data_IF_750123227037
#
_entry.id   IF_750123227037
#
_cell.length_a   1.000
_cell.length_b   1.000
_cell.length_c   1.000
_cell.angle_alpha   90.00
_cell.angle_beta   90.00
_cell.angle_gamma   90.00
#
_symmetry.space_group_name_H-M   'P 1'
#
loop_
_entity.id
_entity.type
_entity.pdbx_description
1 polymer ?
#
# COMPACT_ATOMS: atom_id res chain seq x y z
N UNK A 1 2.22 -24.52 1.49
CA UNK A 1 0.43 -24.60 2.03
C UNK A 1 -0.02 -22.90 1.09
N UNK A 2 -1.15 -23.00 0.84
CA UNK A 2 -1.80 -21.98 0.23
C UNK A 2 -1.82 -20.70 1.51
N UNK A 3 -1.46 -19.76 1.05
CA UNK A 3 -1.86 -18.64 2.22
C UNK A 3 -3.40 -18.09 1.54
N UNK A 4 -4.60 -18.25 3.08
CA UNK A 4 -5.34 -17.45 2.40
C UNK A 4 -5.28 -16.23 3.84
N UNK A 5 -6.66 -15.66 4.30
CA UNK A 5 -7.06 -14.65 5.00
C UNK A 5 -7.68 -15.65 5.95
N UNK A 6 -7.53 -15.90 7.61
CA UNK A 6 -8.01 -16.29 8.04
C UNK A 6 -9.79 -15.90 8.03
N UNK A 7 -10.95 -16.35 8.96
CA UNK A 7 -12.08 -16.42 8.85
C UNK A 7 -12.11 -14.31 9.34
N UNK A 8 -11.59 -14.40 10.43
CA UNK A 8 -11.86 -13.12 11.01
C UNK A 8 -10.66 -11.82 9.89
N UNK A 9 -10.16 -12.02 9.65
CA UNK A 9 -9.00 -11.68 8.65
C UNK A 9 -9.81 -11.21 7.69
N UNK A 10 -10.56 -11.82 6.79
CA UNK A 10 -11.51 -12.05 5.77
C UNK A 10 -12.46 -10.60 6.25
N UNK A 11 -13.43 -11.25 7.27
CA UNK A 11 -14.34 -10.61 8.07
C UNK A 11 -14.17 -8.68 8.04
N UNK A 12 -13.05 -8.89 8.72
CA UNK A 12 -12.35 -7.21 9.11
C UNK A 12 -11.94 -6.77 7.73
N UNK A 13 -11.58 -7.46 6.25
CA UNK A 13 -11.36 -6.50 5.29
C UNK A 13 -12.66 -6.30 4.61
N UNK A 14 -13.38 -6.89 4.83
CA UNK A 14 -14.85 -7.29 4.21
C UNK A 14 -15.88 -5.95 5.07
N UNK A 15 -15.78 -5.90 6.36
CA UNK A 15 -16.49 -4.71 6.95
C UNK A 15 -15.56 -3.21 6.67
N UNK A 16 -14.32 -3.34 6.88
CA UNK A 16 -13.42 -2.16 7.15
C UNK A 16 -12.66 -1.44 5.38
N UNK A 17 -12.33 -2.63 5.16
CA UNK A 17 -11.68 -2.04 3.51
C UNK A 17 -10.43 -2.56 3.68
N UNK A 18 -9.84 -2.96 4.98
CA UNK A 18 -8.67 -3.11 5.25
C UNK A 18 -7.76 -3.97 6.04
N UNK A 19 -7.35 -5.02 6.20
CA UNK A 19 -6.53 -5.75 7.37
C UNK A 19 -4.99 -5.59 7.70
N UNK A 20 -4.57 -5.82 8.77
CA UNK A 20 -3.05 -5.55 9.12
C UNK A 20 -2.04 -6.95 9.61
N UNK A 21 -1.07 -7.41 8.75
CA UNK A 21 -1.03 -8.61 9.16
C UNK A 21 0.06 -8.91 9.54
N UNK A 22 0.38 -8.97 10.58
CA UNK A 22 1.36 -9.17 11.44
C UNK A 22 2.56 -10.27 11.32
N UNK A 23 3.94 -9.67 11.59
CA UNK A 23 5.18 -11.00 11.07
C UNK A 23 5.04 -11.50 10.08
N UNK A 24 4.97 -10.72 8.97
CA UNK A 24 4.78 -11.54 7.55
C UNK A 24 5.99 -11.08 7.09
N UNK A 25 7.07 -10.03 7.13
CA UNK A 25 8.68 -9.85 6.50
C UNK A 25 9.39 -10.48 7.98
N UNK A 26 10.24 -11.33 8.13
CA UNK A 26 11.56 -10.95 8.84
C UNK A 26 12.56 -10.00 8.88
N UNK A 27 12.55 -9.79 10.35
CA UNK A 27 13.76 -9.00 10.33
C UNK A 27 15.08 -9.00 9.69
N UNK A 28 15.43 -9.62 9.02
CA UNK A 28 16.68 -9.81 7.58
C UNK A 28 15.89 -9.21 6.22
N UNK A 29 14.94 -9.48 6.03
CA UNK A 29 13.83 -9.12 4.52
C UNK A 29 13.46 -7.47 5.04
N UNK A 30 12.95 -7.14 6.03
CA UNK A 30 12.85 -5.68 6.57
C UNK A 30 14.38 -5.39 5.99
N UNK A 31 15.27 -5.79 7.21
CA UNK A 31 16.92 -4.85 6.99
C UNK A 31 17.29 -4.53 5.41
N UNK A 32 17.23 -5.73 4.66
CA UNK A 32 17.51 -5.44 3.13
C UNK A 32 16.48 -4.87 2.43
N UNK A 33 15.65 -4.72 2.52
CA UNK A 33 14.43 -3.51 1.65
C UNK A 33 14.93 -2.22 2.19
N UNK A 34 15.31 -1.87 3.48
CA UNK A 34 15.49 -0.38 4.16
C UNK A 34 16.86 0.00 3.51
N UNK A 35 17.58 -1.34 3.63
CA UNK A 35 19.14 -0.98 2.85
C UNK A 35 18.70 -0.55 1.43
N UNK A 36 18.53 -1.47 0.33
CA UNK A 36 17.82 -0.93 -0.52
C UNK A 36 17.51 0.48 -0.55
N UNK A 37 16.32 0.90 -0.11
CA UNK A 37 16.17 2.33 -0.01
C UNK A 37 17.07 3.13 0.23
N UNK A 38 18.07 2.56 1.62
CA UNK A 38 18.98 3.97 1.41
C UNK A 38 20.06 4.57 0.97
N UNK A 39 20.40 3.17 0.17
CA UNK A 39 21.22 3.50 -1.29
C UNK A 39 20.41 3.98 -2.36
N UNK A 40 19.56 3.86 -2.48
CA UNK A 40 18.77 4.59 -3.66
C UNK A 40 18.59 6.08 -3.35
N UNK A 41 18.06 6.39 -1.86
CA UNK A 41 18.25 7.52 -1.19
C UNK A 41 19.61 8.34 -1.69
N UNK A 42 20.62 7.51 -1.27
CA UNK A 42 21.77 8.38 -1.35
C UNK A 42 22.90 8.67 -2.89
N UNK A 43 22.32 7.78 -3.57
CA UNK A 43 22.87 7.63 -5.37
C UNK A 43 22.55 8.74 -5.63
N UNK A 44 23.43 9.55 -6.03
CA UNK A 44 23.21 11.24 -6.77
C UNK A 44 23.03 10.80 -8.56
N UNK A 45 23.46 9.33 -9.04
CA UNK A 45 23.12 8.93 -10.54
C UNK A 45 21.63 7.78 -10.33
N UNK A 46 21.44 8.13 -9.35
CA UNK A 46 19.75 7.10 -9.82
C UNK A 46 19.13 7.85 -10.55
N UNK A 47 18.87 6.95 -11.63
CA UNK A 47 17.39 6.99 -12.87
C UNK A 47 16.33 7.73 -12.68
N UNK A 48 16.64 9.04 -12.38
CA UNK A 48 15.51 10.02 -12.42
C UNK A 48 13.98 10.08 -13.56
N UNK A 49 14.26 9.11 -13.87
CA UNK A 49 13.01 8.82 -15.29
C UNK A 49 12.11 7.25 -15.10
N UNK A 50 13.47 6.50 -14.48
CA UNK A 50 12.65 5.08 -13.89
C UNK A 50 12.19 4.96 -12.46
N UNK A 51 13.14 6.06 -11.45
CA UNK A 51 13.19 5.83 -10.60
C UNK A 51 12.60 7.74 -9.93
N UNK A 52 11.23 8.16 -9.75
CA UNK A 52 10.79 9.26 -9.80
C UNK A 52 10.93 9.44 -8.44
N UNK A 53 11.83 10.18 -7.62
CA UNK A 53 11.75 10.68 -6.60
C UNK A 53 11.68 12.28 -5.97
N UNK A 54 9.78 12.61 -6.24
CA UNK A 54 9.45 13.72 -5.71
C UNK A 54 9.93 14.19 -4.08
N UNK A 55 10.91 15.08 -3.99
CA UNK A 55 11.94 15.12 -3.06
C UNK A 55 11.67 16.99 -2.90
N UNK A 56 9.96 17.21 -2.33
CA UNK A 56 9.86 18.59 -2.57
C UNK A 56 10.80 19.28 -0.85
N UNK A 57 11.01 18.07 -0.27
CA UNK A 57 11.50 18.64 0.79
C UNK A 57 12.37 17.85 1.44
N UNK A 58 13.37 17.90 2.28
CA UNK A 58 14.06 16.74 2.57
C UNK A 58 14.25 15.47 4.13
N UNK A 59 12.65 16.27 4.57
CA UNK A 59 11.33 15.39 5.64
C UNK A 59 10.80 14.47 4.76
N UNK A 60 10.48 14.69 3.49
CA UNK A 60 9.90 13.37 2.45
C UNK A 60 9.78 13.56 1.42
N UNK A 61 10.41 12.01 1.07
CA UNK A 61 10.95 11.16 0.10
C UNK A 61 9.98 10.31 -0.61
N UNK A 62 9.54 10.26 -1.41
CA UNK A 62 8.31 9.32 -2.53
C UNK A 62 9.34 9.23 -3.39
N UNK A 63 9.29 7.49 -3.47
CA UNK A 63 10.29 7.02 -4.67
C UNK A 63 9.35 6.05 -5.31
N UNK A 64 9.16 5.68 -6.99
CA UNK A 64 8.61 4.96 -6.92
C UNK A 64 9.21 3.89 -8.30
N UNK A 65 8.57 2.68 -9.21
CA UNK A 65 8.94 1.81 -10.10
C UNK A 65 10.30 1.14 -9.81
N UNK A 66 9.93 1.13 -8.62
CA UNK A 66 11.61 0.23 -7.30
C UNK A 66 11.63 -1.33 -7.84
N UNK A 67 10.73 -2.15 -8.77
CA UNK A 67 11.52 -3.46 -8.71
C UNK A 67 12.47 -3.79 -9.37
N UNK A 68 12.85 -3.00 -10.36
CA UNK A 68 13.88 -3.41 -10.89
C UNK A 68 15.39 -3.09 -10.40
N UNK A 69 15.38 -1.97 -9.60
CA UNK A 69 16.70 -1.74 -8.64
C UNK A 69 17.22 -2.51 -8.09
N UNK A 70 16.62 -3.16 -7.21
CA UNK A 70 17.00 -4.14 -6.31
C UNK A 70 16.48 -5.62 -5.83
N UNK A 71 17.64 -6.46 -5.98
CA UNK A 71 16.49 -7.56 -5.89
C UNK A 71 15.38 -7.86 -4.30
N UNK A 72 15.66 -7.28 -3.19
CA UNK A 72 14.86 -7.06 -2.34
C UNK A 72 13.26 -6.29 -2.28
N UNK A 73 13.52 -5.07 -3.08
CA UNK A 73 12.55 -4.42 -3.47
C UNK A 73 11.31 -5.53 -4.06
N UNK A 74 11.97 -6.36 -5.53
CA UNK A 74 11.26 -7.24 -5.87
C UNK A 74 10.66 -8.71 -5.30
N UNK A 75 11.88 -8.66 -4.73
CA UNK A 75 11.42 -9.45 -3.42
C UNK A 75 10.17 -9.75 -2.35
N UNK A 76 9.87 -8.56 -2.12
CA UNK A 76 8.56 -7.82 -1.42
C UNK A 76 7.38 -7.76 -2.45
N UNK A 77 7.54 -7.07 -3.99
CA UNK A 77 6.52 -7.30 -4.49
C UNK A 77 6.35 -8.73 -5.04
N UNK A 78 6.46 -9.61 -5.28
CA UNK A 78 6.48 -11.10 -5.21
C UNK A 78 6.98 -12.03 -3.92
N UNK A 79 6.31 -11.47 -2.83
CA UNK A 79 6.55 -12.16 -1.56
C UNK A 79 5.13 -13.28 -1.62
N UNK A 80 5.93 -14.54 -1.63
CA UNK A 80 4.98 -15.54 -1.47
C UNK A 80 3.78 -15.52 -0.20
N UNK A 81 3.85 -14.97 0.95
CA UNK A 81 2.43 -14.89 1.68
C UNK A 81 2.07 -13.74 1.06
N UNK A 82 2.15 -13.09 0.41
CA UNK A 82 1.34 -11.97 -0.17
C UNK A 82 0.55 -11.70 -0.67
N UNK A 83 1.26 -12.50 -2.05
CA UNK A 83 0.58 -12.49 -3.49
C UNK A 83 -0.63 -13.54 -3.38
N UNK A 84 -0.79 -14.69 -2.57
CA UNK A 84 -1.90 -15.41 -2.74
C UNK A 84 -2.76 -14.58 -1.91
N UNK A 85 -3.11 -13.59 -0.73
CA UNK A 85 -4.06 -13.15 -0.31
C UNK A 85 -4.28 -11.81 -0.80
N UNK A 86 -3.43 -11.05 -1.74
CA UNK A 86 -3.56 -10.34 -2.80
C UNK A 86 -4.39 -10.79 -3.66
N UNK A 87 -4.49 -12.00 -4.17
CA UNK A 87 -4.68 -12.39 -5.40
C UNK A 87 -6.77 -13.20 -4.82
N UNK A 88 -6.37 -13.60 -3.06
CA UNK A 88 -7.82 -13.87 -2.61
C UNK A 88 -8.72 -12.49 -2.35
N UNK A 89 -8.34 -11.30 -2.26
CA UNK A 89 -9.32 -10.26 -1.98
C UNK A 89 -9.47 -9.59 -3.31
N UNK A 90 -8.68 -9.22 -4.34
CA UNK A 90 -8.98 -9.74 -6.31
C UNK A 90 -9.94 -10.58 -7.09
N UNK A 91 -10.41 -11.86 -6.25
CA UNK A 91 -10.94 -12.76 -6.85
C UNK A 91 -10.67 -13.34 -8.13
N UNK A 92 -8.86 -13.41 -8.19
CA UNK A 92 -8.04 -14.10 -9.46
C UNK A 92 -6.67 -13.60 -9.44
N UNK A 93 -6.18 -14.31 -10.72
CA UNK A 93 -4.57 -14.04 -10.14
C UNK A 93 -4.23 -12.08 -10.87
N UNK A 94 -3.28 -11.48 -10.31
CA UNK A 94 -2.47 -10.50 -10.66
C UNK A 94 -1.38 -10.40 -11.02
N UNK A 95 -1.33 -8.92 -11.20
CA UNK A 95 -0.15 -8.05 -11.93
C UNK A 95 0.45 -6.92 -10.64
N UNK A 96 1.41 -6.61 -11.23
CA UNK A 96 1.69 -5.43 -10.27
C UNK A 96 1.41 -4.57 -10.80
N UNK A 97 1.27 -3.19 -10.17
CA UNK A 97 0.42 -1.82 -10.66
C UNK A 97 1.35 -1.23 -10.31
N UNK A 98 2.35 -0.72 -9.78
CA UNK A 98 2.55 -0.10 -8.96
C UNK A 98 4.01 -0.69 -7.54
N UNK A 99 5.08 -0.01 -7.50
CA UNK A 99 6.07 0.26 -6.26
C UNK A 99 6.38 1.50 -6.37
N UNK A 100 5.94 1.95 -4.81
CA UNK A 100 6.31 3.11 -4.22
C UNK A 100 7.36 2.95 -2.80
N UNK A 101 7.94 3.90 -2.75
CA UNK A 101 8.73 4.10 -1.05
C UNK A 101 8.32 5.74 -0.61
N UNK A 102 8.00 5.31 0.61
CA UNK A 102 8.19 6.42 1.33
C UNK A 102 8.67 6.60 2.59
N UNK A 103 9.69 7.31 2.74
CA UNK A 103 10.69 7.62 3.84
C UNK A 103 10.25 9.25 4.18
N UNK A 104 9.62 9.28 5.29
CA UNK A 104 9.32 10.78 5.72
C UNK A 104 9.87 10.88 7.37
N UNK A 105 9.90 12.01 7.56
CA UNK A 105 9.66 12.29 9.20
C UNK A 105 8.81 13.60 9.47
N UNK A 106 9.01 14.42 10.89
CA UNK A 106 8.01 15.15 10.80
C UNK A 106 8.56 16.52 10.50
N UNK A 107 7.48 16.85 9.78
CA UNK A 107 7.68 18.36 8.64
C UNK A 107 8.01 19.72 9.30
N UNK A 108 9.05 20.44 9.07
CA UNK A 108 9.33 21.47 9.60
C UNK A 108 8.25 22.66 10.18
N UNK A 109 6.93 22.26 9.07
CA UNK A 109 6.67 23.75 8.59
C UNK A 109 5.04 23.59 9.50
N UNK A 110 5.03 22.05 10.31
CA UNK A 110 3.36 22.15 11.17
C UNK A 110 4.28 22.39 12.79
N UNK A 111 3.62 23.32 13.86
CA UNK A 111 3.82 23.88 14.70
C UNK A 111 3.12 22.42 15.71
N UNK A 112 3.76 22.26 17.09
CA UNK A 112 3.24 21.83 18.36
C UNK A 112 1.90 22.07 18.06
N UNK A 113 1.36 23.41 18.09
CA UNK A 113 -0.13 23.56 18.69
C UNK A 113 -0.88 23.56 17.79
N UNK A 114 -0.56 23.30 16.53
CA UNK A 114 -1.38 22.72 15.36
C UNK A 114 -1.42 21.09 15.49
N UNK A 115 -0.52 20.29 15.98
CA UNK A 115 -0.41 19.26 16.02
C UNK A 115 -1.35 18.79 17.47
N UNK A 116 -1.41 19.70 18.68
CA UNK A 116 -2.09 19.42 19.60
C UNK A 116 -3.49 19.41 19.15
N UNK A 117 -4.22 19.89 18.18
CA UNK A 117 -5.73 20.33 18.34
C UNK A 117 -6.24 19.09 17.87
N UNK A 118 -5.76 18.40 17.16
CA UNK A 118 -6.37 16.54 16.94
C UNK A 118 -5.49 15.63 17.12
N UNK A 119 -6.23 14.39 17.94
CA UNK A 119 -5.24 13.24 17.75
C UNK A 119 -4.62 12.50 16.62
N UNK A 120 -5.32 12.75 15.38
CA UNK A 120 -5.08 12.23 13.79
C UNK A 120 -4.84 13.32 12.86
N UNK A 121 -4.38 13.62 12.75
CA UNK A 121 -3.58 14.69 11.69
C UNK A 121 -3.70 14.50 10.06
N UNK A 122 -4.75 13.72 9.34
CA UNK A 122 -4.41 13.62 7.73
C UNK A 122 -3.73 14.46 7.19
N UNK A 123 -2.67 14.17 6.05
CA UNK A 123 -2.04 15.09 5.31
C UNK A 123 -3.24 15.63 3.86
N UNK A 124 -3.98 14.67 3.61
CA UNK A 124 -4.91 14.60 2.54
C UNK A 124 -5.46 12.98 2.19
N UNK A 125 -6.65 12.80 2.37
CA UNK A 125 -7.33 11.95 2.25
C UNK A 125 -7.52 11.65 0.50
N UNK A 126 -7.90 10.44 -0.01
CA UNK A 126 -7.74 10.04 -1.35
C UNK A 126 -8.35 8.97 -1.52
N UNK A 127 -8.07 8.25 -2.71
CA UNK A 127 -8.40 7.21 -2.85
C UNK A 127 -8.38 6.86 -4.37
N UNK A 128 -8.06 5.61 -5.09
CA UNK A 128 -7.34 5.20 -6.10
C UNK A 128 -8.61 4.91 -7.06
N UNK A 129 -9.62 3.76 -6.54
CA UNK A 129 -11.15 3.75 -7.31
C UNK A 129 -12.25 3.69 -6.51
N UNK A 130 -13.39 3.52 -7.00
CA UNK A 130 -14.72 3.93 -6.15
C UNK A 130 -14.98 2.63 -6.15
N UNK A 131 -15.95 2.25 -5.26
CA UNK A 131 -16.98 1.31 -4.78
C UNK A 131 -18.05 0.91 -6.17
N UNK A 132 -18.37 2.17 -7.24
CA UNK A 132 -18.97 1.91 -7.94
C UNK A 132 -18.38 1.48 -9.15
N UNK A 133 -16.54 1.34 -9.01
CA UNK A 133 -15.91 0.84 -10.21
C UNK A 133 -15.26 0.09 -9.67
N UNK A 134 -15.03 -1.04 -10.16
CA UNK A 134 -13.64 -1.96 -9.72
C UNK A 134 -13.55 -2.37 -7.95
N UNK A 135 -15.18 -2.73 -8.01
CA UNK A 135 -15.41 -3.28 -6.68
C UNK A 135 -16.87 -4.28 -6.97
N UNK A 136 -16.66 -5.42 -6.49
CA UNK A 136 -17.66 -6.33 -6.95
C UNK A 136 -18.02 -7.25 -5.19
N UNK A 137 -19.66 -7.95 -5.19
CA UNK A 137 -19.96 -8.54 -3.99
C UNK A 137 -19.67 -10.07 -5.00
N UNK A 138 -19.29 -11.22 -4.60
CA UNK A 138 -19.14 -12.48 -5.52
C UNK A 138 -19.32 -13.67 -3.57
N UNK A 139 -19.70 -14.52 -3.91
CA UNK A 139 -19.77 -15.38 -2.50
C UNK A 139 -19.82 -14.84 -1.02
N UNK A 140 -20.79 -13.85 -1.32
CA UNK A 140 -21.37 -12.98 0.28
C UNK A 140 -19.87 -12.20 0.19
N UNK A 141 -18.81 -12.15 -0.43
CA UNK A 141 -17.56 -11.60 0.24
C UNK A 141 -17.30 -10.37 -1.06
N UNK A 142 -16.68 -9.37 -0.48
CA UNK A 142 -16.17 -8.36 -1.03
C UNK A 142 -14.94 -8.34 -2.10
N UNK A 143 -14.62 -7.77 -2.90
CA UNK A 143 -13.57 -7.88 -3.70
C UNK A 143 -13.04 -6.39 -3.90
N UNK A 144 -11.50 -6.20 -4.14
CA UNK A 144 -11.37 -5.06 -5.30
C UNK A 144 -10.70 -5.65 -6.32
N UNK A 145 -10.39 -4.77 -7.37
CA UNK A 145 -9.64 -4.88 -8.80
C UNK A 145 -8.14 -4.18 -8.44
N UNK A 146 -8.42 -2.86 -7.34
CA UNK A 146 -6.88 -2.32 -6.88
C UNK A 146 -7.00 -2.73 -5.68
N UNK A 147 -5.57 -3.14 -5.54
CA UNK A 147 -5.18 -3.34 -3.85
C UNK A 147 -3.91 -2.88 -3.74
N UNK A 148 -3.66 -2.30 -2.48
CA UNK A 148 -2.58 -2.03 -2.07
C UNK A 148 -2.31 -3.27 -0.77
N UNK A 149 -0.25 -3.16 -0.96
CA UNK A 149 0.18 -3.51 0.35
C UNK A 149 0.66 -2.44 0.89
N UNK A 150 1.16 -1.83 2.18
CA UNK A 150 2.26 -1.63 2.81
C UNK A 150 2.63 -2.17 3.52
N UNK A 151 4.26 -2.37 3.59
CA UNK A 151 5.19 -3.10 4.30
C UNK A 151 6.00 -1.75 5.24
N UNK A 152 5.22 -2.03 6.46
CA UNK A 152 6.44 -1.03 7.72
C UNK A 152 7.52 -1.67 7.70
N UNK A 153 8.84 -0.54 7.51
CA UNK A 153 9.93 -0.76 7.76
C UNK A 153 10.76 -0.48 8.78
N UNK A 154 9.63 0.33 9.66
CA UNK A 154 10.12 1.04 10.74
C UNK A 154 9.30 0.59 11.57
N UNK A 155 9.08 0.89 12.67
CA UNK A 155 7.64 0.40 14.02
C UNK A 155 6.92 1.78 13.86
N UNK A 156 5.53 1.74 14.36
CA UNK A 156 4.69 2.79 13.73
C UNK A 156 3.69 2.77 14.89
N UNK A 157 4.32 3.59 16.16
CA UNK A 157 2.84 4.03 16.89
C UNK A 157 1.94 5.36 17.04
N UNK A 158 1.06 5.37 17.97
CA UNK A 158 0.37 6.98 17.68
C UNK A 158 0.97 8.13 17.41
N UNK A 159 2.27 8.13 17.49
CA UNK A 159 2.71 9.71 17.58
C UNK A 159 3.78 9.73 16.31
N UNK A 160 3.89 8.53 15.27
CA UNK A 160 5.02 8.37 14.22
C UNK A 160 4.26 8.28 12.97
N UNK A 161 2.93 8.99 12.67
CA UNK A 161 2.15 9.51 11.53
C UNK A 161 2.06 8.16 10.77
N UNK A 162 1.18 7.44 11.22
CA UNK A 162 0.33 6.08 10.38
C UNK A 162 -0.26 6.29 9.23
N UNK A 163 -0.53 5.16 8.45
CA UNK A 163 -1.72 5.31 7.36
C UNK A 163 -2.57 5.75 8.37
N UNK A 164 -3.68 6.68 7.81
CA UNK A 164 -5.35 7.16 8.46
C UNK A 164 -6.05 6.09 7.11
N UNK A 165 -7.28 5.98 8.04
CA UNK A 165 -8.46 5.33 7.11
C UNK A 165 -9.52 5.91 8.00
N UNK A 166 -10.57 5.60 6.66
CA UNK A 166 -12.14 5.72 6.80
C UNK A 166 -12.64 4.55 6.90
N UNK A 167 -12.91 3.73 7.39
CA UNK A 167 -12.93 2.12 8.37
C UNK A 167 -14.52 2.13 7.15
N UNK A 168 -14.96 1.44 6.41
CA UNK A 168 -16.38 1.23 6.00
C UNK A 168 -16.87 1.85 4.61
N UNK A 169 -15.40 3.25 4.26
CA UNK A 169 -15.61 4.26 3.01
C UNK A 169 -15.47 3.05 1.88
N UNK A 170 -14.76 2.05 1.88
CA UNK A 170 -14.95 1.48 0.52
C UNK A 170 -15.64 0.57 -0.25
N UNK A 171 -16.94 0.57 0.72
CA UNK A 171 -18.32 0.36 -0.06
C UNK A 171 -19.37 1.20 0.37
N UNK A 172 -18.84 2.75 0.76
CA UNK A 172 -19.87 3.44 0.54
C UNK A 172 -19.92 4.43 -0.71
N UNK A 173 -21.04 4.82 -1.17
CA UNK A 173 -21.57 5.18 -2.19
C UNK A 173 -21.81 6.87 -2.41
N UNK A 174 -21.63 7.35 -0.98
CA UNK A 174 -21.68 8.81 -0.83
C UNK A 174 -19.94 9.12 -1.62
N UNK A 175 -20.58 10.60 -1.98
CA UNK A 175 -19.39 11.49 -2.70
C UNK A 175 -17.82 11.16 -1.72
N UNK A 176 -17.10 11.34 -1.99
CA UNK A 176 -16.20 11.17 -1.56
C UNK A 176 -15.56 12.15 -0.28
N UNK A 177 -15.64 13.27 -0.92
CA UNK A 177 -15.47 14.68 -0.14
C UNK A 177 -16.82 14.73 1.55
N UNK A 178 -17.98 14.37 0.73
CA UNK A 178 -19.07 14.58 2.02
C UNK A 178 -18.66 13.55 3.05
N UNK A 179 -17.86 11.94 2.38
CA UNK A 179 -17.19 11.26 4.00
C UNK A 179 -16.40 11.34 4.42
N UNK A 180 -15.10 12.42 3.78
CA UNK A 180 -14.21 13.13 4.50
C UNK A 180 -14.07 14.12 5.17
N UNK A 181 -15.49 15.28 4.97
CA UNK A 181 -16.18 16.13 5.59
C UNK A 181 -17.10 15.62 7.02
N UNK A 182 -17.48 14.52 6.90
CA UNK A 182 -18.23 14.18 7.71
C UNK A 182 -17.19 13.56 9.23
N UNK A 183 -16.10 13.16 8.54
CA UNK A 183 -15.19 12.32 9.10
C UNK A 183 -14.25 13.14 10.18
N UNK A 184 -13.69 14.28 9.28
CA UNK A 184 -13.27 15.85 9.82
C UNK A 184 -14.04 16.18 10.91
N UNK A 185 -14.96 16.45 10.80
CA UNK A 185 -16.04 17.22 11.85
C UNK A 185 -16.81 16.28 12.74
N UNK A 186 -16.25 15.07 13.00
CA UNK A 186 -16.72 14.34 13.76
C UNK A 186 -15.85 14.57 15.06
N UNK A 187 -16.52 15.06 16.51
CA UNK A 187 -15.51 15.51 17.78
C UNK A 187 -15.43 14.16 18.49
N UNK A 188 -15.61 13.30 18.44
CA UNK A 188 -15.28 12.05 18.98
C UNK A 188 -13.88 11.52 18.34
N UNK A 189 -13.46 11.91 17.28
CA UNK A 189 -12.18 11.74 15.76
C UNK A 189 -12.19 10.17 16.09
N UNK A 190 -13.73 9.48 16.05
CA UNK A 190 -14.06 7.91 15.89
C UNK A 190 -13.83 7.57 14.56
N UNK A 191 -14.33 8.15 13.46
CA UNK A 191 -14.19 8.13 11.81
C UNK A 191 -13.03 7.65 11.51
N UNK A 192 -12.17 7.93 11.97
CA UNK A 192 -10.60 8.41 11.21
C UNK A 192 -10.08 7.04 12.28
N UNK A 193 -9.20 6.23 11.26
CA UNK A 193 -8.12 4.90 12.32
C UNK A 193 -6.98 5.22 11.89
N UNK A 194 -5.87 5.76 12.85
CA UNK A 194 -4.65 5.74 12.22
C UNK A 194 -3.96 4.20 12.68
N UNK A 195 -3.36 3.30 11.70
CA UNK A 195 -2.69 1.99 11.78
C UNK A 195 -1.22 2.44 12.77
N UNK A 196 -1.39 1.73 13.56
CA UNK A 196 0.05 1.71 14.21
C UNK A 196 0.39 -0.03 13.84
N UNK A 197 2.07 0.08 13.42
CA UNK A 197 2.29 -1.28 13.66
C UNK A 197 3.77 -1.43 13.91
N UNK A 198 4.19 -3.04 13.78
CA UNK A 198 5.62 -3.07 14.07
C UNK A 198 6.06 -3.58 12.81
N UNK A 199 7.10 -3.34 12.63
CA UNK A 199 8.37 -3.35 11.30
C UNK A 199 7.78 -5.20 11.14
N UNK A 200 8.04 -5.32 9.68
CA UNK A 200 7.76 -6.35 9.26
C UNK A 200 6.05 -6.81 9.20
N UNK A 201 5.52 -6.09 9.38
CA UNK A 201 3.72 -5.62 9.40
C UNK A 201 3.36 -5.15 7.75
N UNK A 202 2.22 -5.63 7.41
CA UNK A 202 1.48 -5.40 6.14
C UNK A 202 0.50 -5.02 6.15
N UNK A 203 0.14 -3.93 5.84
CA UNK A 203 -1.49 -3.61 5.94
C UNK A 203 -2.15 -3.52 4.27
N UNK A 204 -2.70 -4.71 4.28
CA UNK A 204 -3.25 -4.99 3.11
C UNK A 204 -4.65 -3.83 2.65
N UNK A 205 -4.97 -3.03 1.82
CA UNK A 205 -6.07 -2.71 1.58
C UNK A 205 -6.74 -2.37 0.38
N UNK A 206 -8.22 -2.29 0.31
CA UNK A 206 -8.52 -1.74 -1.15
C UNK A 206 -8.57 -0.51 -1.24
N UNK A 207 -8.33 -0.57 -2.82
CA UNK A 207 -8.06 1.12 -3.12
C UNK A 207 -9.46 1.80 -3.30
N UNK A 208 -10.48 1.50 -3.01
CA UNK A 208 -11.74 2.37 -3.04
C UNK A 208 -12.11 2.23 -1.32
N UNK A 209 -10.68 2.36 -0.48
CA UNK A 209 -10.96 2.89 0.76
C UNK A 209 -10.68 4.18 0.61
N UNK A 210 -11.12 5.03 1.79
CA UNK A 210 -10.56 6.28 1.52
C UNK A 210 -9.41 6.37 2.93
N UNK A 211 -7.86 6.64 2.56
CA UNK A 211 -7.29 6.52 3.24
C UNK A 211 -6.52 8.00 2.92
N UNK A 212 -5.19 8.36 3.82
CA UNK A 212 -4.56 9.31 4.26
C UNK A 212 -3.07 8.64 4.74
N UNK A 213 -1.49 9.28 4.54
CA UNK A 213 -0.65 9.76 6.08
C UNK A 213 -1.24 10.84 6.57
N UNK A 214 -0.75 10.43 8.21
CA UNK A 214 -0.89 11.32 8.88
C UNK A 214 0.59 12.36 9.33
N UNK A 215 0.62 13.24 9.71
CA UNK A 215 1.26 14.20 10.26
C UNK A 215 1.96 12.93 11.65
N UNK A 216 3.40 13.19 10.99
CA UNK A 216 4.72 12.45 12.04
C UNK A 216 4.71 13.61 13.48
N UNK A 217 4.47 12.99 14.68
CA UNK A 217 4.44 14.01 16.06
C UNK A 217 5.56 13.49 16.31
N UNK A 218 6.30 12.47 16.94
CA UNK A 218 8.01 11.82 16.96
C UNK A 218 8.80 12.58 16.31
N UNK A 219 10.13 12.08 16.37
CA UNK A 219 11.03 12.54 15.86
C UNK A 219 11.76 11.13 14.86
N UNK A 220 10.99 10.40 14.86
CA UNK A 220 11.38 9.16 14.19
C UNK A 220 11.60 9.52 12.36
N UNK A 221 12.46 8.85 11.53
CA UNK A 221 12.42 8.70 10.32
C UNK A 221 11.17 7.23 9.93
N UNK A 222 10.03 7.77 9.36
CA UNK A 222 9.18 6.09 8.71
C UNK A 222 9.80 5.96 7.38
N UNK A 223 9.74 4.78 7.85
CA UNK A 223 10.21 3.98 6.22
C UNK A 223 9.08 2.98 5.71
N UNK A 224 7.95 3.04 4.81
CA UNK A 224 7.04 2.35 4.20
C UNK A 224 7.49 1.74 2.45
N UNK A 225 7.18 0.95 2.18
CA UNK A 225 7.37 -0.06 1.14
C UNK A 225 6.12 -0.32 0.52
N UNK A 226 5.53 0.40 -0.73
CA UNK A 226 4.28 0.01 -1.10
C UNK A 226 4.66 -0.63 -2.38
N UNK A 227 3.45 -2.10 -2.90
CA UNK A 227 3.08 -2.67 -4.26
C UNK A 227 1.98 -2.53 -4.10
N UNK A 228 1.22 -1.94 -4.94
CA UNK A 228 -0.11 -2.17 -6.13
C UNK A 228 -0.52 -3.44 -6.59
N UNK A 229 -1.47 -3.79 -6.66
CA UNK A 229 -2.19 -5.09 -7.55
C UNK A 229 -3.19 -4.67 -8.45
N UNK A 230 -3.27 -5.33 -9.58
CA UNK A 230 -4.73 -4.98 -10.33
C UNK A 230 -4.45 -6.58 -10.99
N UNK A 231 -5.55 -7.22 -11.57
CA UNK A 231 -6.26 -7.81 -12.42
C UNK A 231 -4.96 -7.60 -14.10
N UNK A 232 -4.61 -9.07 -14.26
CA UNK A 232 -3.20 -8.87 -15.46
C UNK A 232 -3.79 -7.86 -16.71
N UNK A 233 -5.26 -7.84 -17.00
CA UNK A 233 -5.58 -6.78 -18.06
C UNK A 233 -5.66 -5.26 -17.36
N UNK A 234 -5.42 -4.88 -15.58
CA UNK A 234 -5.24 -3.68 -15.95
C UNK A 234 -3.98 -2.99 -16.10
N UNK A 235 -3.86 -2.10 -16.90
CA UNK A 235 -2.46 -1.37 -16.91
C UNK A 235 -1.79 -1.06 -15.56
N UNK A 236 -0.78 -0.54 -15.99
CA UNK A 236 0.27 -0.14 -14.47
C UNK A 236 -0.32 1.58 -14.77
N UNK A 237 0.13 1.79 -13.29
CA UNK A 237 0.18 3.15 -13.62
C UNK A 237 1.12 3.92 -14.45
N UNK A 238 1.14 5.01 -14.93
CA UNK A 238 1.82 6.11 -15.99
C UNK A 238 3.46 6.12 -15.11
N UNK A 239 4.07 5.65 -15.77
CA UNK A 239 5.70 5.67 -15.49
C UNK A 239 6.26 5.01 -14.10
N UNK A 240 5.23 3.76 -14.12
CA UNK A 240 5.53 2.22 -13.25
C UNK A 240 5.99 1.24 -14.62
N UNK A 241 6.12 1.26 -15.65
CA UNK A 241 6.13 0.43 -16.50
C UNK A 241 7.82 0.12 -16.24
N UNK A 242 7.73 -1.37 -16.30
CA UNK A 242 9.09 -2.41 -16.02
C UNK A 242 9.82 -2.56 -17.24
N UNK A 243 11.12 -2.07 -17.76
CA UNK A 243 11.79 -2.27 -18.47
C UNK A 243 11.72 -3.79 -19.53
N UNK A 244 11.28 -3.87 -20.56
CA UNK A 244 11.22 -5.34 -20.96
C UNK A 244 12.22 -6.41 -20.92
N UNK A 245 13.66 -5.69 -20.73
CA UNK A 245 15.04 -6.40 -20.81
C UNK A 245 14.70 -6.94 -19.34
N UNK A 246 14.81 -6.14 -18.02
CA UNK A 246 14.61 -6.82 -16.59
C UNK A 246 13.85 -7.87 -16.88
N UNK A 247 12.42 -7.77 -17.11
CA UNK A 247 11.29 -8.75 -17.13
C UNK A 247 12.00 -10.29 -17.63
N UNK A 248 13.17 -10.08 -19.10
CA UNK A 248 13.25 -11.34 -19.73
C UNK A 248 14.44 -12.31 -18.74
N UNK A 249 14.80 -11.26 -17.71
CA UNK A 249 16.05 -11.57 -16.93
C UNK A 249 15.28 -12.45 -15.57
N UNK A 250 13.78 -12.20 -15.38
CA UNK A 250 13.21 -12.72 -14.29
C UNK A 250 12.79 -14.11 -14.83
N UNK A 251 12.52 -14.93 -13.42
CA UNK A 251 12.32 -16.32 -13.48
C UNK A 251 10.95 -16.51 -13.98
N UNK A 252 10.45 -17.11 -14.76
CA UNK A 252 9.15 -17.61 -15.51
C UNK A 252 8.26 -17.52 -14.99
N UNK A 253 7.96 -17.63 -13.59
CA UNK A 253 6.93 -18.06 -12.33
C UNK A 253 6.30 -16.38 -12.45
N UNK A 254 7.64 -15.58 -12.12
CA UNK A 254 7.90 -14.13 -11.64
C UNK A 254 6.83 -13.19 -13.01
N UNK A 255 7.49 -13.61 -13.69
CA UNK A 255 7.27 -12.57 -15.93
C UNK A 255 5.94 -12.20 -15.47
N UNK A 256 4.36 -13.03 -15.04
CA UNK A 256 3.01 -13.19 -15.43
C UNK A 256 2.73 -11.99 -14.91
N UNK A 257 3.35 -12.03 -12.83
CA UNK A 257 3.42 -10.96 -12.18
C UNK A 257 3.56 -9.52 -12.14
N UNK A 258 4.77 -9.36 -12.82
CA UNK A 258 5.33 -7.99 -13.43
C UNK A 258 4.98 -7.27 -14.58
N UNK A 259 5.03 -8.72 -15.43
CA UNK A 259 4.04 -7.69 -17.33
C UNK A 259 2.58 -7.90 -16.97
N UNK A 260 2.08 -8.70 -16.41
CA UNK A 260 0.77 -8.81 -16.59
C UNK A 260 0.99 -10.48 -17.73
N UNK A 261 -0.65 -10.73 -17.99
CA UNK A 261 -0.84 -12.01 -18.93
C UNK A 261 -2.03 -11.47 -19.30
N UNK A 262 -2.13 -12.30 -20.54
CA UNK A 262 -3.58 -12.66 -21.54
C UNK A 262 -4.01 -13.69 -20.98
N UNK A 263 -4.01 -14.79 -20.09
CA UNK A 263 -4.02 -15.82 -19.21
C UNK A 263 -4.81 -15.09 -17.72
N UNK A 264 -5.62 -13.85 -18.19
CA UNK A 264 -6.01 -13.98 -16.59
C UNK A 264 -7.54 -15.36 -16.11
N UNK A 265 -7.35 -16.04 -14.98
CA UNK A 265 -8.40 -16.40 -14.06
C UNK A 265 -8.31 -15.86 -13.11
N UNK A 266 -9.81 -15.60 -13.06
CA UNK A 266 -10.92 -15.82 -12.09
C UNK A 266 -10.70 -17.08 -10.66
N UNK A 267 -10.12 -16.83 -9.22
CA UNK A 267 -10.87 -17.76 -8.85
C UNK A 267 -12.19 -18.15 -8.41
N UNK A 268 -12.31 -18.61 -9.51
CA UNK A 268 -13.97 -19.31 -9.54
C UNK A 268 -13.59 -20.88 -10.01
N UNK A 269 -14.56 -21.53 -8.61
CA UNK A 269 -14.55 -22.78 -9.41
C UNK A 269 -15.37 -23.28 -10.79
N UNK A 270 -14.45 -23.10 -11.54
CA UNK A 270 -14.95 -23.47 -12.85
C UNK A 270 -14.38 -24.94 -12.94
N UNK A 271 -14.35 -25.43 -12.38
CA UNK A 271 -14.19 -27.14 -12.11
C UNK A 271 -15.44 -27.98 -12.32
#
# INVERSE_FOLDING_TARGET
MSHTLTPAQRFHFDTYGYVLLENVLSDDEVADMKDALYRLKADPNRDQTRVYANQKDDYHILMGNLVAYDPALLAYAAHPKLVPLVEEVVGGSVRLEETEAIINQRSPDITDEELATRRIHPTGFHRGTSPTWGCYIEEHKFHCIFVKTLAYLTDVGPNDGGTSVIPGSHRSTWKKEAIIQAALDDPTENLIHQIEAKAGSVLLFAESLIHSTTHIKSDIERVILVAGYTPPMVREWMNNEVDPKFIETLPEAIRPLISGSDNWKWKRNYD
#
